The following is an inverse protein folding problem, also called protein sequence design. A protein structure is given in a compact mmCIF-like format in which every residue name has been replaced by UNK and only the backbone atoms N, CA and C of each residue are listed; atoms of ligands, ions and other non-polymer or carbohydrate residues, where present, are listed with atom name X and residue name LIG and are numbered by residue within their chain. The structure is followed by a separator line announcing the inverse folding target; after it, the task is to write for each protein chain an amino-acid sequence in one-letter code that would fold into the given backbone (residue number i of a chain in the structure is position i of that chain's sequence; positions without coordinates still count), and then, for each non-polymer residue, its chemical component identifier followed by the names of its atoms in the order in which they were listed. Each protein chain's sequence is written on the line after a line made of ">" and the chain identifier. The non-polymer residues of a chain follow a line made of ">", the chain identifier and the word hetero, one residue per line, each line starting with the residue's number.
data_IF_936545704499
#
_entry.id   IF_936545704499
#
_cell.length_a   1.000
_cell.length_b   1.000
_cell.length_c   1.000
_cell.angle_alpha   90.00
_cell.angle_beta   90.00
_cell.angle_gamma   90.00
#
_symmetry.space_group_name_H-M   'P 1'
#
loop_
_entity.id
_entity.type
_entity.pdbx_description
1 polymer ?
#
# COMPACT_ATOMS: atom_id res chain seq x y z
N UNK A 1 -30.41 14.67 -15.96
CA UNK A 1 -29.57 16.01 -15.63
C UNK A 1 -28.22 14.92 -16.86
N UNK A 2 -27.43 15.91 -17.41
CA UNK A 2 -25.66 15.48 -17.66
C UNK A 2 -25.47 15.48 -15.93
N UNK A 3 -24.50 15.01 -15.99
CA UNK A 3 -23.95 15.07 -14.29
C UNK A 3 -22.56 15.94 -14.72
N UNK A 4 -22.26 16.78 -15.86
CA UNK A 4 -21.22 17.63 -16.28
C UNK A 4 -21.95 17.68 -17.27
N UNK A 5 -22.65 19.26 -17.20
CA UNK A 5 -23.31 20.09 -18.05
C UNK A 5 -22.69 21.03 -19.19
N UNK A 6 -21.26 21.21 -18.94
CA UNK A 6 -20.50 21.64 -20.14
C UNK A 6 -19.54 21.04 -20.43
N UNK A 7 -18.97 19.36 -20.16
CA UNK A 7 -18.14 18.81 -20.23
C UNK A 7 -16.92 19.08 -20.36
N UNK A 8 -16.23 20.03 -19.26
CA UNK A 8 -14.74 20.23 -19.00
C UNK A 8 -14.40 19.28 -18.33
N UNK A 9 -14.69 18.27 -18.04
CA UNK A 9 -14.53 17.00 -16.89
C UNK A 9 -14.26 17.35 -15.75
N UNK A 10 -14.86 18.13 -14.78
CA UNK A 10 -15.46 18.04 -13.55
C UNK A 10 -17.02 17.92 -13.54
N UNK A 11 -17.30 17.13 -12.15
CA UNK A 11 -18.86 17.17 -12.08
C UNK A 11 -19.66 18.20 -11.59
N UNK A 12 -20.83 18.91 -12.13
CA UNK A 12 -21.95 19.31 -11.44
C UNK A 12 -21.62 19.97 -10.29
N UNK A 13 -20.95 18.59 -9.36
CA UNK A 13 -21.39 18.50 -8.06
C UNK A 13 -20.14 19.20 -6.98
N UNK A 14 -19.18 19.22 -8.06
CA UNK A 14 -17.90 19.69 -7.67
C UNK A 14 -16.85 21.03 -8.11
N UNK A 15 -17.89 21.33 -9.13
CA UNK A 15 -17.77 22.46 -10.18
C UNK A 15 -18.49 23.70 -9.80
N UNK A 16 -17.41 24.77 -9.75
CA UNK A 16 -18.28 26.32 -9.30
C UNK A 16 -18.95 26.78 -9.91
N UNK A 17 -18.89 26.85 -11.97
CA UNK A 17 -20.00 26.98 -12.84
C UNK A 17 -20.66 26.33 -13.77
N UNK A 18 -21.32 24.82 -13.07
CA UNK A 18 -21.06 23.81 -13.91
C UNK A 18 -21.90 24.25 -15.15
N UNK A 19 -21.87 24.98 -15.69
CA UNK A 19 -22.19 25.72 -17.15
C UNK A 19 -21.46 26.48 -18.44
N UNK A 20 -20.42 26.76 -17.24
CA UNK A 20 -18.93 27.24 -17.87
C UNK A 20 -17.91 26.72 -17.59
N UNK A 21 -17.34 25.70 -18.99
CA UNK A 21 -16.27 25.65 -19.11
C UNK A 21 -14.72 25.88 -19.25
N UNK A 22 -15.01 26.74 -18.85
CA UNK A 22 -13.12 27.87 -18.71
C UNK A 22 -13.12 27.88 -17.04
N UNK A 23 -14.06 27.27 -16.17
CA UNK A 23 -14.04 27.35 -14.67
C UNK A 23 -13.95 26.30 -14.54
N UNK A 24 -12.91 25.50 -13.70
CA UNK A 24 -12.73 24.63 -12.90
C UNK A 24 -13.75 24.00 -11.75
N UNK A 25 -13.09 23.50 -10.40
CA UNK A 25 -13.58 23.23 -9.72
C UNK A 25 -13.56 23.93 -7.96
N UNK A 26 -13.63 23.79 -6.96
CA UNK A 26 -13.37 24.53 -5.60
C UNK A 26 -13.19 23.49 -4.65
N UNK A 27 -12.20 23.32 -5.03
CA UNK A 27 -11.79 21.82 -4.19
C UNK A 27 -12.03 21.73 -2.70
N UNK A 28 -11.87 23.34 -2.04
CA UNK A 28 -12.03 23.22 -0.47
C UNK A 28 -13.21 24.25 -0.08
N UNK A 29 -13.75 24.64 -1.31
CA UNK A 29 -14.97 25.13 -1.20
C UNK A 29 -15.08 26.68 -0.34
N UNK A 30 -13.81 27.39 -1.00
CA UNK A 30 -14.03 28.59 -0.64
C UNK A 30 -14.43 29.71 -1.60
N UNK A 31 -15.30 29.01 -2.23
CA UNK A 31 -15.73 29.94 -3.77
C UNK A 31 -14.84 30.65 -4.37
N UNK A 32 -13.39 30.10 -4.97
CA UNK A 32 -12.61 30.27 -5.80
C UNK A 32 -12.28 28.86 -6.55
N UNK A 33 -12.22 29.73 -7.78
CA UNK A 33 -12.22 27.64 -8.98
C UNK A 33 -10.23 27.52 -8.85
N UNK A 34 -10.48 26.61 -8.83
CA UNK A 34 -9.16 25.39 -8.85
C UNK A 34 -8.22 25.82 -10.02
N UNK A 35 -8.87 26.29 -11.16
CA UNK A 35 -8.83 26.41 -12.24
C UNK A 35 -9.30 27.54 -13.25
N UNK A 36 -8.92 28.32 -13.89
CA UNK A 36 -9.66 29.52 -15.02
C UNK A 36 -8.80 29.40 -16.42
N UNK A 37 -9.66 29.08 -17.55
CA UNK A 37 -9.27 29.86 -19.22
C UNK A 37 -10.11 30.72 -19.45
N UNK A 38 -9.45 31.02 -20.53
CA UNK A 38 -10.38 31.78 -21.91
C UNK A 38 -11.33 32.91 -21.33
N UNK A 39 -12.31 33.09 -20.81
CA UNK A 39 -12.83 34.63 -20.88
C UNK A 39 -13.16 34.26 -19.33
N UNK A 40 -13.27 33.42 -18.84
CA UNK A 40 -13.59 33.01 -17.20
C UNK A 40 -12.28 33.96 -16.06
N UNK A 41 -10.98 34.34 -16.95
CA UNK A 41 -10.13 34.54 -16.60
C UNK A 41 -10.05 36.17 -16.08
N UNK A 42 -11.59 36.93 -16.79
CA UNK A 42 -11.63 38.13 -16.74
C UNK A 42 -12.93 38.24 -15.75
N UNK A 43 -13.65 37.41 -15.45
CA UNK A 43 -14.75 37.19 -13.95
C UNK A 43 -14.09 36.24 -12.58
N UNK A 44 -13.39 35.36 -12.54
CA UNK A 44 -12.79 34.70 -11.58
C UNK A 44 -11.21 34.96 -11.42
N UNK A 45 -10.93 34.83 -10.35
CA UNK A 45 -9.38 35.08 -9.58
C UNK A 45 -9.13 33.07 -9.32
N UNK A 46 -8.53 32.86 -9.58
CA UNK A 46 -7.92 31.46 -9.32
C UNK A 46 -7.04 31.34 -7.96
N UNK A 47 -7.54 30.34 -7.42
CA UNK A 47 -7.16 29.82 -6.23
C UNK A 47 -5.53 29.30 -6.25
N UNK A 48 -5.08 29.63 -5.37
CA UNK A 48 -3.64 29.11 -4.90
C UNK A 48 -3.35 28.55 -4.21
N UNK A 49 -4.28 27.95 -3.55
CA UNK A 49 -3.86 26.99 -2.50
C UNK A 49 -5.51 26.07 -2.27
N UNK A 50 -5.09 25.39 -3.61
CA UNK A 50 -6.90 24.45 -3.80
C UNK A 50 -7.28 23.63 -2.95
N UNK A 51 -6.38 23.13 -1.84
CA UNK A 51 -6.99 22.49 -0.67
C UNK A 51 -7.21 23.08 0.40
N UNK A 52 -5.91 24.11 0.43
CA UNK A 52 -6.31 25.22 1.99
C UNK A 52 -5.75 24.52 2.96
N UNK A 53 -4.65 23.35 3.03
CA UNK A 53 -3.63 22.95 3.47
C UNK A 53 -2.61 24.45 4.45
N UNK A 54 -2.60 24.99 3.23
CA UNK A 54 -1.48 26.13 3.65
C UNK A 54 -0.04 26.19 3.10
N UNK A 55 -0.21 25.02 2.07
CA UNK A 55 1.01 25.09 1.05
C UNK A 55 0.31 26.16 -0.47
N UNK A 56 1.13 26.44 -1.15
CA UNK A 56 0.40 26.87 -2.29
C UNK A 56 0.64 25.90 -3.01
N UNK A 57 0.18 25.58 -4.58
CA UNK A 57 -0.10 24.92 -5.47
C UNK A 57 0.86 24.71 -6.05
N UNK A 58 2.01 25.77 -6.25
CA UNK A 58 2.51 26.13 -7.30
C UNK A 58 4.28 25.49 -6.53
N UNK A 59 3.94 25.55 -5.15
CA UNK A 59 5.11 24.26 -4.23
C UNK A 59 4.06 22.77 -3.46
N UNK A 60 3.56 22.89 -3.52
CA UNK A 60 2.55 21.51 -3.60
C UNK A 60 2.59 20.22 -4.79
N UNK A 61 2.63 19.21 -4.20
CA UNK A 61 2.91 18.00 -5.43
C UNK A 61 1.77 18.04 -5.18
N UNK A 62 0.73 17.59 -4.68
CA UNK A 62 -0.59 17.38 -4.82
C UNK A 62 -1.65 18.13 -3.80
N UNK A 63 -1.68 19.43 -5.04
CA UNK A 63 -2.86 20.86 -4.63
C UNK A 63 -4.20 20.62 -4.57
N UNK A 64 -4.74 19.17 -4.24
CA UNK A 64 -6.42 19.08 -4.52
C UNK A 64 -6.28 18.25 -3.29
N UNK A 65 -5.27 17.65 -2.39
CA UNK A 65 -5.40 16.73 -1.29
C UNK A 65 -5.41 17.42 -0.08
N UNK A 66 -5.51 17.68 1.13
CA UNK A 66 -5.26 18.63 2.17
C UNK A 66 -4.35 18.35 3.11
N UNK A 67 -3.67 16.85 2.84
CA UNK A 67 -3.49 16.18 3.92
C UNK A 67 -2.10 15.71 3.26
N UNK A 68 -1.72 15.81 1.90
CA UNK A 68 -0.68 15.41 1.46
C UNK A 68 0.59 16.93 0.39
N UNK A 69 1.30 16.83 0.78
CA UNK A 69 1.89 18.28 0.49
C UNK A 69 3.66 18.07 -0.41
N UNK A 70 4.21 16.75 0.01
CA UNK A 70 5.40 16.53 -0.51
C UNK A 70 5.40 15.11 -0.42
N UNK A 71 6.26 15.15 -1.98
CA UNK A 71 6.56 13.63 -2.89
C UNK A 71 7.90 13.26 -3.06
N UNK A 72 8.63 13.12 -1.85
CA UNK A 72 10.62 13.06 -1.13
C UNK A 72 11.03 12.11 -2.55
N UNK A 73 10.21 11.13 -3.12
CA UNK A 73 10.97 10.12 -4.45
C UNK A 73 10.23 10.66 -5.52
N UNK A 74 9.19 10.89 -5.88
CA UNK A 74 8.42 11.45 -6.88
C UNK A 74 7.43 10.32 -7.36
N UNK A 75 7.22 9.15 -6.72
CA UNK A 75 6.66 7.94 -7.58
C UNK A 75 5.35 8.59 -7.34
N UNK A 76 4.66 9.63 -7.07
CA UNK A 76 2.81 10.03 -7.16
C UNK A 76 2.05 9.91 -5.73
N UNK A 77 2.84 9.24 -4.90
CA UNK A 77 2.11 9.14 -3.46
C UNK A 77 2.68 9.76 -2.25
N UNK A 78 1.87 10.59 -1.83
CA UNK A 78 2.43 11.51 -0.72
C UNK A 78 3.33 11.21 0.34
N UNK A 79 3.88 11.82 1.29
CA UNK A 79 5.05 11.02 2.27
C UNK A 79 4.44 10.47 3.03
N UNK A 80 2.75 11.64 3.33
CA UNK A 80 2.05 11.26 4.40
C UNK A 80 1.34 9.48 4.42
N UNK A 81 1.11 9.15 3.26
CA UNK A 81 0.14 7.97 2.85
C UNK A 81 1.42 7.11 2.15
N UNK A 82 2.78 7.28 1.43
CA UNK A 82 3.75 5.87 1.24
C UNK A 82 4.11 5.78 2.28
N UNK A 83 5.07 4.76 2.26
CA UNK A 83 5.71 3.79 3.67
C UNK A 83 7.14 3.52 3.16
N UNK A 84 7.73 4.45 2.26
CA UNK A 84 9.29 4.46 1.88
C UNK A 84 9.22 5.56 0.88
N UNK A 85 9.51 6.79 1.57
CA UNK A 85 9.43 8.49 1.34
C UNK A 85 10.17 8.51 0.47
N UNK A 86 11.67 8.33 0.08
CA UNK A 86 12.46 8.38 -0.63
C UNK A 86 13.27 7.53 -1.42
N UNK A 87 12.18 6.29 -1.48
CA UNK A 87 12.39 4.88 -2.34
C UNK A 87 13.56 4.69 -2.52
N UNK A 88 14.33 4.28 -1.71
CA UNK A 88 15.65 3.76 -1.31
C UNK A 88 15.19 2.31 -1.11
N UNK A 89 14.44 1.52 -0.93
CA UNK A 89 13.71 0.34 -0.47
C UNK A 89 13.91 -0.31 0.85
N UNK A 90 13.94 0.81 1.75
CA UNK A 90 13.92 0.26 2.93
C UNK A 90 12.50 1.17 3.34
N UNK A 91 11.87 0.79 4.23
CA UNK A 91 10.57 1.22 5.01
C UNK A 91 10.38 2.20 5.60
N UNK A 92 10.11 3.41 5.98
CA UNK A 92 9.79 4.70 6.77
C UNK A 92 10.00 3.73 8.04
N UNK A 93 9.18 2.40 8.27
CA UNK A 93 9.18 2.27 9.67
C UNK A 93 10.62 1.62 10.18
N UNK A 94 11.04 0.75 8.94
CA UNK A 94 12.50 0.03 9.66
C UNK A 94 13.83 0.78 9.37
N UNK A 95 13.47 2.28 8.97
CA UNK A 95 14.70 3.59 8.82
C UNK A 95 14.20 4.00 10.17
N UNK A 96 13.34 4.37 10.98
CA UNK A 96 12.89 4.95 12.31
C UNK A 96 13.50 4.25 12.92
N UNK A 97 13.60 2.82 13.21
CA UNK A 97 14.24 2.09 14.22
C UNK A 97 15.89 1.52 13.71
N UNK A 98 16.16 2.10 12.80
CA UNK A 98 17.72 1.87 12.32
C UNK A 98 18.13 2.84 12.21
N UNK A 99 17.70 3.90 12.63
CA UNK A 99 18.26 5.22 12.85
C UNK A 99 19.23 6.31 11.19
N UNK A 100 18.55 5.64 10.23
CA UNK A 100 18.24 6.12 9.51
C UNK A 100 17.42 7.69 9.07
N UNK A 101 17.29 8.36 8.53
CA UNK A 101 16.07 9.35 7.38
C UNK A 101 15.81 9.16 5.79
N UNK A 102 14.13 8.67 6.60
CA UNK A 102 13.48 8.58 5.55
C UNK A 102 12.95 8.96 4.46
N UNK A 103 13.92 10.40 4.41
CA UNK A 103 13.49 11.51 3.17
C UNK A 103 14.62 11.81 2.70
N UNK A 104 15.72 10.93 2.72
CA UNK A 104 17.20 10.71 2.13
C UNK A 104 17.70 9.70 1.35
N UNK A 105 17.82 9.03 0.74
CA UNK A 105 17.79 8.04 -0.44
C UNK A 105 18.94 7.45 -0.63
N UNK A 106 20.04 8.58 0.10
CA UNK A 106 21.44 7.92 0.30
C UNK A 106 22.18 7.50 2.03
N UNK A 107 20.70 7.81 2.93
CA UNK A 107 20.58 7.18 4.33
C UNK A 107 20.42 6.18 4.70
N UNK A 108 20.34 4.98 3.81
CA UNK A 108 20.21 3.45 4.18
C UNK A 108 20.70 3.07 6.07
N UNK A 109 19.60 2.19 6.04
CA UNK A 109 19.70 1.30 7.18
C UNK A 109 21.50 0.69 6.92
N UNK A 110 22.01 -0.21 7.71
CA UNK A 110 23.19 -0.65 7.99
C UNK A 110 22.79 -2.14 7.60
N UNK A 111 22.95 -3.19 6.93
CA UNK A 111 23.07 -4.31 6.80
C UNK A 111 24.16 -5.73 6.04
N UNK A 112 24.55 -5.27 7.00
CA UNK A 112 25.80 -6.64 6.69
C UNK A 112 25.95 -7.73 6.32
N UNK A 113 24.52 -8.29 6.20
CA UNK A 113 24.45 -9.38 5.39
C UNK A 113 23.63 -9.68 4.19
N UNK A 114 23.07 -8.66 4.04
CA UNK A 114 21.85 -8.13 3.11
C UNK A 114 20.82 -8.73 2.82
N UNK A 115 20.27 -9.29 4.01
CA UNK A 115 18.72 -9.97 4.10
C UNK A 115 17.48 -9.06 4.53
N UNK A 116 17.86 -7.40 4.43
CA UNK A 116 16.16 -7.14 4.44
C UNK A 116 15.95 -6.92 5.84
N UNK A 117 16.81 -6.74 6.42
CA UNK A 117 16.82 -6.20 8.36
C UNK A 117 18.45 -5.86 8.44
N UNK A 118 18.11 -4.14 9.37
CA UNK A 118 18.90 -3.64 9.18
C UNK A 118 19.89 -4.68 10.96
N UNK A 119 21.01 -4.30 11.06
CA UNK A 119 21.92 -4.70 12.16
C UNK A 119 21.36 -4.56 13.51
N UNK A 120 20.32 -3.29 13.40
CA UNK A 120 20.30 -2.80 14.41
C UNK A 120 18.57 -3.60 15.15
N UNK A 121 17.92 -4.16 13.63
CA UNK A 121 16.57 -4.63 14.21
C UNK A 121 16.89 -6.45 14.70
N UNK A 122 18.09 -6.95 13.54
CA UNK A 122 18.31 -8.13 14.14
C UNK A 122 18.97 -8.14 15.58
N UNK A 123 19.95 -7.15 16.60
CA UNK A 123 19.83 -7.17 18.04
C UNK A 123 19.10 -7.59 18.73
N UNK A 124 17.56 -7.48 18.04
CA UNK A 124 16.40 -7.54 18.73
C UNK A 124 15.86 -9.14 18.90
N UNK A 125 16.18 -9.82 17.83
CA UNK A 125 16.32 -11.31 17.55
C UNK A 125 17.32 -12.31 17.92
N UNK A 126 17.76 -11.79 19.25
CA UNK A 126 18.80 -12.93 19.79
C UNK A 126 18.43 -14.25 20.29
N UNK A 127 18.82 -14.62 19.86
CA UNK A 127 18.72 -16.52 19.56
C UNK A 127 18.09 -16.91 21.21
N UNK A 128 18.53 -16.11 22.07
CA UNK A 128 18.23 -16.57 23.83
C UNK A 128 16.67 -16.11 23.93
N UNK A 129 16.31 -15.13 23.22
CA UNK A 129 14.48 -14.84 23.12
C UNK A 129 13.57 -16.55 23.03
N UNK A 130 14.20 -16.45 22.16
CA UNK A 130 13.54 -18.13 21.65
C UNK A 130 13.90 -19.51 21.78
N UNK A 131 15.51 -19.40 21.98
CA UNK A 131 15.92 -20.47 22.51
C UNK A 131 14.96 -21.35 23.64
N UNK A 132 14.37 -20.99 24.57
CA UNK A 132 13.65 -21.81 25.68
C UNK A 132 12.32 -22.10 24.90
N UNK A 133 12.00 -21.86 23.54
CA UNK A 133 10.53 -22.26 23.11
C UNK A 133 10.87 -23.63 22.16
N UNK A 134 11.97 -23.00 21.32
CA UNK A 134 12.84 -23.67 20.41
C UNK A 134 13.55 -25.32 20.80
N UNK A 135 14.34 -25.29 22.35
CA UNK A 135 14.33 -26.18 22.71
C UNK A 135 13.36 -26.71 23.18
N UNK A 136 12.39 -26.41 23.61
CA UNK A 136 11.01 -27.12 24.39
C UNK A 136 10.42 -27.79 22.96
N UNK A 137 10.12 -27.45 21.89
CA UNK A 137 9.70 -27.64 20.68
C UNK A 137 10.72 -29.06 20.48
N UNK A 138 11.99 -28.72 19.89
CA UNK A 138 13.16 -29.68 19.66
C UNK A 138 13.39 -30.78 20.96
N UNK A 139 12.69 -30.92 22.15
CA UNK A 139 12.32 -31.71 23.26
C UNK A 139 11.28 -32.50 22.90
N UNK A 140 10.57 -31.92 22.75
CA UNK A 140 8.77 -32.69 22.45
C UNK A 140 8.95 -33.62 21.09
N UNK A 141 9.65 -33.22 20.13
CA UNK A 141 9.95 -34.03 18.81
C UNK A 141 10.54 -35.16 19.27
N UNK A 142 12.00 -34.64 19.97
CA UNK A 142 12.62 -36.18 20.55
C UNK A 142 12.20 -37.26 21.65
N UNK A 143 11.24 -36.53 22.27
CA UNK A 143 9.87 -37.07 23.47
C UNK A 143 8.87 -38.10 22.58
N UNK A 144 8.78 -37.46 21.33
CA UNK A 144 7.72 -38.09 20.60
C UNK A 144 7.83 -39.64 19.80
N UNK A 145 9.68 -38.80 19.10
CA UNK A 145 10.00 -40.07 18.47
C UNK A 145 10.74 -41.28 19.23
N UNK A 146 11.25 -40.91 20.75
CA UNK A 146 11.25 -42.49 21.08
C UNK A 146 10.23 -42.72 21.26
N UNK A 147 8.43 -42.48 21.66
CA UNK A 147 7.68 -43.65 21.62
C UNK A 147 6.80 -44.53 21.03
N UNK A 148 7.81 -44.37 19.61
CA UNK A 148 7.23 -45.09 18.46
C UNK A 148 8.25 -45.60 18.15
N UNK A 149 8.65 -46.62 19.10
CA UNK A 149 9.48 -48.25 18.47
C UNK A 149 9.40 -49.35 19.45
N UNK A 150 8.60 -49.88 19.43
CA UNK A 150 8.39 -50.89 20.24
C UNK A 150 6.88 -51.34 20.21
N UNK A 151 5.74 -51.63 19.22
CA UNK A 151 5.23 -52.67 18.72
C UNK A 151 4.61 -52.49 17.43
N UNK A 152 4.74 -53.96 16.43
CA UNK A 152 4.13 -55.46 16.67
C UNK A 152 3.12 -55.29 15.83
N UNK A 153 2.87 -55.49 14.27
CA UNK A 153 2.31 -56.03 13.40
C UNK A 153 0.81 -56.71 13.83
N UNK A 154 -0.33 -55.47 13.37
CA UNK A 154 -1.66 -56.06 12.53
C UNK A 154 -2.06 -54.92 12.21
N UNK A 155 -2.85 -56.31 11.12
CA UNK A 155 -2.75 -55.86 9.46
C UNK A 155 -3.65 -55.14 9.39
N UNK A 156 -3.93 -53.93 9.03
CA UNK A 156 -5.48 -53.15 9.03
C UNK A 156 -5.65 -52.64 7.59
N UNK A 157 -6.75 -53.29 7.17
CA UNK A 157 -7.24 -53.02 5.68
C UNK A 157 -7.89 -52.28 5.91
N UNK A 158 -8.15 -51.14 4.98
CA UNK A 158 -9.23 -49.95 5.15
C UNK A 158 -10.25 -50.24 4.32
N UNK A 159 -11.20 -50.25 4.27
CA UNK A 159 -12.59 -49.78 3.90
C UNK A 159 -12.39 -49.45 2.40
N UNK A 160 -13.31 -49.82 1.63
CA UNK A 160 -13.10 -49.61 0.05
C UNK A 160 -14.34 -48.14 0.20
N UNK A 161 -13.74 -47.20 -0.32
CA UNK A 161 -15.09 -46.18 -0.70
C UNK A 161 -15.96 -46.45 -1.42
N UNK A 162 -17.14 -45.52 -1.49
CA UNK A 162 -18.05 -46.05 -2.63
C UNK A 162 -18.15 -45.39 -3.86
N UNK A 163 -17.95 -46.46 -5.08
CA UNK A 163 -17.65 -45.65 -6.28
C UNK A 163 -18.49 -44.48 -6.55
N UNK A 164 -18.08 -43.20 -7.29
CA UNK A 164 -18.49 -41.99 -7.71
C UNK A 164 -19.68 -41.91 -8.95
N UNK A 165 -20.74 -41.76 -9.09
CA UNK A 165 -21.55 -41.63 -10.11
C UNK A 165 -20.95 -41.93 -11.94
N UNK A 166 -21.03 -41.90 -12.63
CA UNK A 166 -20.67 -41.96 -13.97
C UNK A 166 -21.08 -40.61 -14.50
N UNK A 167 -19.88 -39.80 -14.89
CA UNK A 167 -19.95 -38.22 -15.30
C UNK A 167 -20.32 -38.45 -16.73
N UNK A 168 -21.56 -37.43 -17.29
CA UNK A 168 -22.39 -37.04 -18.65
C UNK A 168 -20.99 -37.33 -19.65
N UNK A 169 -21.09 -37.93 -20.48
CA UNK A 169 -20.26 -37.39 -21.52
C UNK A 169 -20.68 -36.03 -22.44
N UNK A 170 -19.60 -35.21 -22.39
CA UNK A 170 -19.55 -34.26 -23.39
C UNK A 170 -18.49 -34.46 -24.52
N UNK A 171 -19.20 -34.24 -25.53
CA UNK A 171 -18.63 -34.77 -26.84
C UNK A 171 -17.97 -33.50 -27.61
N UNK A 172 -16.43 -33.54 -27.53
CA UNK A 172 -15.76 -32.90 -28.49
C UNK A 172 -15.99 -32.78 -30.11
N UNK A 173 -16.52 -31.78 -30.42
CA UNK A 173 -16.31 -31.71 -32.32
C UNK A 173 -15.63 -30.53 -32.10
N UNK A 174 -14.40 -30.62 -32.19
CA UNK A 174 -13.27 -29.57 -33.32
C UNK A 174 -13.53 -29.70 -34.57
N UNK A 175 -13.90 -28.54 -35.14
CA UNK A 175 -13.28 -27.87 -36.15
C UNK A 175 -13.47 -26.20 -36.47
#
# INVERSE_FOLDING_TARGET
>A
ADPDDDNDGVLDADDLDPLDSDVGGDSDGDGKPDWVIGDATSRYDQDQDDDNDGVMDADDAFPLIPTESVDSDGDGIGDNADTDDDGDGWSDYDEAQCNSDPLVPTDTPADDDSDGICDLMESSISFESYAPIVVVLVLMIAAGAAISARMGQKSFVPPVPPSPPPLPLEGEDGD
#
